data_IF_540865819055
#
_entry.id   IF_540865819055
#
_cell.length_a   1.000
_cell.length_b   1.000
_cell.length_c   1.000
_cell.angle_alpha   90.00
_cell.angle_beta   90.00
_cell.angle_gamma   90.00
#
_symmetry.space_group_name_H-M   'P 1'
#
loop_
_entity.id
_entity.type
_entity.pdbx_description
1 polymer ?
#
# COMPACT_ATOMS: atom_id res chain seq x y z
N UNK A 1 43.78 -70.95 19.21
CA UNK A 1 44.39 -71.17 19.93
C UNK A 1 45.47 -69.72 20.20
N UNK A 2 45.11 -68.14 20.65
CA UNK A 2 44.76 -67.62 21.61
C UNK A 2 44.21 -66.60 21.83
N UNK A 3 43.00 -66.07 21.53
CA UNK A 3 42.92 -65.19 22.83
C UNK A 3 43.63 -63.59 23.50
N UNK A 4 43.02 -62.92 23.26
CA UNK A 4 43.27 -61.43 24.36
C UNK A 4 42.75 -60.26 23.49
N UNK A 5 41.40 -59.51 23.73
CA UNK A 5 40.54 -58.89 24.72
C UNK A 5 41.73 -57.68 25.81
N UNK A 6 41.30 -56.87 24.84
CA UNK A 6 41.38 -55.56 25.43
C UNK A 6 41.46 -53.96 25.21
N UNK A 7 40.85 -53.33 25.13
CA UNK A 7 40.35 -52.71 25.98
C UNK A 7 39.27 -51.76 24.91
N UNK A 8 38.17 -51.39 25.40
CA UNK A 8 37.19 -49.87 24.80
C UNK A 8 37.80 -49.19 25.86
N UNK A 9 38.13 -47.73 25.81
CA UNK A 9 38.16 -46.50 26.10
C UNK A 9 37.74 -45.75 24.86
N UNK A 10 36.46 -45.31 24.27
CA UNK A 10 36.34 -44.10 23.66
C UNK A 10 35.27 -43.58 24.26
N UNK A 11 36.07 -42.00 25.16
CA UNK A 11 35.73 -41.33 25.76
C UNK A 11 34.81 -40.44 25.10
N UNK A 12 33.57 -40.97 25.16
CA UNK A 12 32.35 -39.86 24.86
C UNK A 12 32.49 -38.87 26.02
N UNK A 13 33.53 -37.84 25.33
CA UNK A 13 32.67 -36.05 25.82
C UNK A 13 31.75 -35.52 25.54
N UNK A 14 30.55 -35.25 26.03
CA UNK A 14 29.20 -34.77 25.24
C UNK A 14 29.64 -33.50 24.92
N UNK A 15 29.81 -33.19 23.87
CA UNK A 15 29.28 -32.38 23.09
C UNK A 15 27.87 -31.08 23.91
N UNK A 16 28.72 -30.46 24.74
CA UNK A 16 27.80 -29.14 25.27
C UNK A 16 26.72 -28.60 23.98
N UNK A 17 25.35 -29.02 23.81
CA UNK A 17 25.18 -28.04 22.94
C UNK A 17 24.91 -26.55 23.88
N UNK A 18 26.08 -25.98 22.97
CA UNK A 18 25.76 -24.53 23.45
C UNK A 18 24.89 -23.54 22.71
N UNK A 19 23.89 -24.18 23.31
CA UNK A 19 23.02 -22.49 23.24
C UNK A 19 23.67 -21.37 23.03
N UNK A 20 23.56 -20.94 21.92
CA UNK A 20 24.06 -19.62 21.68
C UNK A 20 23.25 -18.75 22.31
N UNK A 21 23.70 -17.74 22.35
CA UNK A 21 22.98 -16.53 23.20
C UNK A 21 21.74 -16.35 22.52
N UNK A 22 20.50 -16.50 23.34
CA UNK A 22 19.26 -16.75 22.83
C UNK A 22 19.16 -14.97 22.13
N UNK A 23 18.99 -14.72 20.88
CA UNK A 23 19.04 -13.65 20.35
C UNK A 23 17.64 -12.86 20.47
N UNK A 24 17.77 -11.65 21.02
CA UNK A 24 16.68 -11.38 21.78
C UNK A 24 14.81 -11.21 21.07
N UNK A 25 13.98 -11.63 21.51
CA UNK A 25 13.20 -11.92 20.49
C UNK A 25 12.34 -10.70 20.29
N UNK A 26 12.68 -9.91 21.42
CA UNK A 26 11.56 -8.53 20.78
C UNK A 26 12.06 -7.77 19.96
N UNK A 27 13.44 -7.30 19.62
CA UNK A 27 13.72 -6.68 18.68
C UNK A 27 13.69 -7.53 17.10
N UNK A 28 13.80 -8.82 17.01
CA UNK A 28 13.04 -9.53 15.96
C UNK A 28 11.95 -9.46 15.78
N UNK A 29 10.88 -9.35 16.91
CA UNK A 29 9.44 -9.35 16.38
C UNK A 29 8.83 -7.91 15.63
N UNK A 30 9.91 -7.03 16.48
CA UNK A 30 9.45 -5.69 16.20
C UNK A 30 10.50 -5.28 14.75
N UNK A 31 11.10 -6.15 14.51
CA UNK A 31 11.62 -5.79 12.69
C UNK A 31 10.37 -6.39 11.83
N UNK A 32 10.17 -7.81 12.05
CA UNK A 32 9.26 -8.74 11.62
C UNK A 32 7.77 -7.69 11.03
N UNK A 33 7.57 -7.08 12.34
CA UNK A 33 6.18 -6.02 12.42
C UNK A 33 6.41 -4.80 11.52
N UNK A 34 7.57 -4.52 11.73
CA UNK A 34 7.68 -3.15 10.74
C UNK A 34 8.30 -3.21 9.50
N UNK A 35 8.55 -4.70 8.76
CA UNK A 35 8.98 -5.11 7.09
C UNK A 35 7.24 -5.71 7.12
N UNK A 36 6.08 -6.56 8.22
CA UNK A 36 5.18 -6.34 7.58
C UNK A 36 4.32 -4.74 7.50
N UNK A 37 3.90 -4.40 8.26
CA UNK A 37 4.01 -2.90 7.64
C UNK A 37 4.31 -2.35 6.65
N UNK A 38 5.63 -2.19 6.40
CA UNK A 38 5.93 -1.83 5.54
C UNK A 38 5.88 -2.24 3.97
N UNK A 39 5.70 -3.73 4.06
CA UNK A 39 5.02 -4.31 2.67
C UNK A 39 3.58 -4.14 2.37
N UNK A 40 2.88 -3.84 4.01
CA UNK A 40 1.01 -3.60 3.68
C UNK A 40 1.00 -2.49 2.93
N UNK A 41 1.76 -1.72 3.11
CA UNK A 41 1.90 0.15 2.49
C UNK A 41 2.34 0.17 1.12
N UNK A 42 3.38 -0.97 1.01
CA UNK A 42 3.81 -1.02 -0.24
C UNK A 42 2.66 -1.52 -1.62
N UNK A 43 1.93 -2.67 -1.04
CA UNK A 43 0.94 -3.38 -1.39
C UNK A 43 -0.45 -1.67 -1.56
N UNK A 44 -0.82 -1.26 -1.10
CA UNK A 44 -1.50 -0.39 -0.79
C UNK A 44 -1.55 0.82 -2.04
N UNK A 45 -0.14 1.07 -1.92
CA UNK A 45 0.17 1.99 -3.16
C UNK A 45 0.63 1.22 -4.55
N UNK A 46 0.83 -0.05 -4.53
CA UNK A 46 0.62 -0.60 -5.63
C UNK A 46 -0.53 -0.65 -6.41
N UNK A 47 -1.73 -1.06 -5.35
CA UNK A 47 -2.96 -0.95 -6.11
C UNK A 47 -3.89 -0.08 -6.18
N UNK A 48 -3.33 0.93 -5.53
CA UNK A 48 -3.68 2.78 -6.17
C UNK A 48 -3.28 2.82 -7.05
N UNK A 49 -1.86 2.78 -7.43
CA UNK A 49 -1.25 3.39 -8.84
C UNK A 49 -1.94 2.23 -10.15
N UNK A 50 -2.17 1.00 -9.63
CA UNK A 50 -3.17 0.08 -10.80
C UNK A 50 -4.00 0.83 -11.06
N UNK A 51 -5.27 0.78 -10.06
CA UNK A 51 -6.54 1.57 -10.79
C UNK A 51 -6.70 2.81 -11.17
N UNK A 52 -5.18 3.78 -10.84
CA UNK A 52 -5.61 5.03 -11.30
C UNK A 52 -5.05 4.83 -12.75
N UNK A 53 -3.61 4.44 -12.73
CA UNK A 53 -3.39 3.81 -14.67
C UNK A 53 -4.45 2.93 -15.59
N UNK A 54 -5.16 2.46 -15.23
CA UNK A 54 -6.20 1.20 -15.68
C UNK A 54 -7.12 2.27 -16.15
N UNK A 55 -7.56 3.83 -15.25
CA UNK A 55 -8.72 4.44 -15.76
C UNK A 55 -7.83 5.14 -17.24
N UNK A 56 -6.46 5.61 -16.25
CA UNK A 56 -5.92 6.58 -17.62
C UNK A 56 -6.09 5.55 -18.82
N UNK A 57 -5.72 4.20 -18.65
CA UNK A 57 -5.63 3.55 -19.93
C UNK A 57 -7.19 3.63 -20.95
N UNK A 58 -7.92 3.41 -20.18
CA UNK A 58 -9.41 3.39 -20.67
C UNK A 58 -9.69 4.72 -20.92
N UNK A 59 -9.44 5.99 -20.22
CA UNK A 59 -9.79 7.40 -21.19
C UNK A 59 -8.76 7.44 -22.56
N UNK A 60 -7.32 6.93 -22.89
CA UNK A 60 -6.63 6.73 -23.73
C UNK A 60 -7.13 6.18 -24.71
N UNK A 61 -7.65 5.03 -24.78
CA UNK A 61 -8.68 4.05 -25.79
C UNK A 61 -9.37 4.83 -25.83
N UNK A 62 -10.45 5.40 -25.34
CA UNK A 62 -11.50 6.39 -25.84
C UNK A 62 -11.26 7.58 -26.80
N UNK A 63 -9.72 8.59 -26.25
CA UNK A 63 -9.86 9.52 -26.87
C UNK A 63 -8.76 9.03 -28.36
N UNK A 64 -8.11 7.62 -28.53
CA UNK A 64 -7.91 7.01 -29.34
C UNK A 64 -8.70 6.55 -30.66
N UNK A 65 -9.83 5.95 -29.73
CA UNK A 65 -11.18 5.97 -31.17
C UNK A 65 -11.65 7.36 -31.47
N UNK A 66 -11.83 8.23 -30.56
CA UNK A 66 -12.71 9.72 -31.12
C UNK A 66 -11.24 10.23 -32.21
N UNK A 67 -9.86 10.31 -31.55
CA UNK A 67 -8.96 10.37 -32.98
C UNK A 67 -9.50 9.97 -33.93
N UNK A 68 -9.46 8.68 -34.25
CA UNK A 68 -9.38 7.70 -35.34
C UNK A 68 -10.77 7.66 -36.28
N UNK A 69 -11.46 8.61 -35.39
CA UNK A 69 -13.07 8.99 -36.23
C UNK A 69 -12.39 10.01 -37.29
N UNK A 70 -12.16 10.77 -36.32
CA UNK A 70 -11.69 12.33 -36.23
C UNK A 70 -11.00 12.62 -37.54
N UNK A 71 -9.95 11.73 -37.89
CA UNK A 71 -9.40 11.24 -39.14
C UNK A 71 -9.49 11.20 -40.32
N UNK A 72 -10.92 10.04 -40.09
CA UNK A 72 -11.74 9.97 -40.89
C UNK A 72 -12.71 10.53 -41.50
N UNK A 73 -13.04 11.60 -40.54
CA UNK A 73 -14.20 12.63 -40.59
C UNK A 73 -13.68 14.49 -40.70
N UNK A 74 -12.28 14.04 -41.54
CA UNK A 74 -12.05 15.77 -41.37
C UNK A 74 -12.90 16.81 -41.31
N UNK A 75 -13.86 16.85 -41.40
CA UNK A 75 -15.02 17.99 -41.51
C UNK A 75 -15.07 18.26 -40.43
N UNK A 76 -15.46 17.30 -39.73
CA UNK A 76 -15.36 17.59 -38.04
C UNK A 76 -14.45 17.89 -37.55
N UNK A 77 -13.01 18.43 -37.93
CA UNK A 77 -12.05 18.99 -37.32
C UNK A 77 -12.10 20.86 -36.91
N UNK A 78 -12.87 21.06 -37.80
CA UNK A 78 -13.30 22.70 -37.58
C UNK A 78 -14.41 22.95 -36.32
N UNK A 79 -14.87 22.00 -36.34
CA UNK A 79 -15.16 21.93 -35.15
C UNK A 79 -14.94 22.20 -33.10
N UNK A 80 -15.24 23.71 -32.79
CA UNK A 80 -14.28 23.60 -31.82
C UNK A 80 -14.93 22.41 -30.21
N UNK A 81 -16.41 22.37 -30.76
CA UNK A 81 -16.81 21.15 -29.97
C UNK A 81 -16.11 19.80 -29.84
N UNK A 82 -15.64 19.53 -31.36
CA UNK A 82 -14.67 18.29 -31.50
C UNK A 82 -13.15 18.20 -30.01
N UNK A 83 -12.75 19.12 -30.35
CA UNK A 83 -11.44 19.42 -29.76
C UNK A 83 -11.74 20.00 -27.79
N UNK A 84 -12.50 20.54 -27.43
CA UNK A 84 -13.15 20.60 -26.51
C UNK A 84 -13.06 19.26 -25.72
N UNK A 85 -13.79 18.56 -26.50
CA UNK A 85 -14.17 16.85 -25.61
C UNK A 85 -12.80 16.30 -25.88
N UNK A 86 -11.90 16.30 -26.75
CA UNK A 86 -10.88 15.92 -27.07
C UNK A 86 -9.66 16.07 -25.31
N UNK A 87 -10.00 17.27 -25.43
CA UNK A 87 -9.00 18.22 -24.28
C UNK A 87 -10.10 17.58 -23.13
N UNK A 88 -11.24 17.61 -22.89
CA UNK A 88 -11.73 16.94 -21.82
C UNK A 88 -11.52 15.83 -21.28
N UNK A 89 -11.26 14.53 -22.58
CA UNK A 89 -10.45 13.42 -22.46
C UNK A 89 -9.24 13.37 -21.46
N UNK A 90 -8.55 13.97 -22.23
CA UNK A 90 -7.04 14.19 -21.74
C UNK A 90 -6.83 14.89 -20.22
N UNK A 91 -7.43 15.85 -19.89
CA UNK A 91 -7.55 16.69 -18.70
C UNK A 91 -8.05 15.28 -17.56
N UNK A 92 -8.92 14.21 -18.03
CA UNK A 92 -9.45 13.14 -17.06
C UNK A 92 -8.54 12.13 -16.82
N UNK A 93 -7.32 12.20 -18.27
CA UNK A 93 -6.21 11.22 -18.30
C UNK A 93 -5.41 12.12 -17.34
N UNK A 94 -5.15 13.18 -17.17
CA UNK A 94 -4.11 13.87 -16.25
C UNK A 94 -4.57 13.71 -14.53
N UNK A 95 -5.89 14.18 -14.21
CA UNK A 95 -6.37 13.76 -12.97
C UNK A 95 -5.83 12.10 -12.67
N UNK A 96 -5.92 11.67 -13.40
CA UNK A 96 -5.92 9.85 -13.01
C UNK A 96 -4.27 9.43 -12.81
N UNK A 97 -3.81 10.43 -13.43
CA UNK A 97 -1.99 9.83 -13.00
C UNK A 97 -1.89 9.54 -11.98
N UNK A 98 -1.30 8.71 -11.18
CA UNK A 98 -0.45 8.26 -9.86
C UNK A 98 0.74 9.36 -9.93
N UNK A 99 0.75 10.12 -9.07
CA UNK A 99 2.13 10.40 -8.93
C UNK A 99 3.48 9.66 -8.05
N UNK A 100 4.30 9.92 -8.45
CA UNK A 100 5.21 8.80 -7.81
C UNK A 100 5.27 9.87 -6.41
N UNK A 101 5.39 8.55 -5.83
CA UNK A 101 5.46 8.69 -3.50
C UNK A 101 6.93 9.23 -4.09
N UNK A 102 6.99 10.53 -2.51
CA UNK A 102 8.49 10.71 -2.50
C UNK A 102 8.87 9.97 -1.71
N UNK A 103 8.76 8.47 -1.50
CA UNK A 103 9.95 7.36 -0.70
C UNK A 103 10.57 6.51 -2.46
N UNK A 104 9.45 6.38 -3.58
CA UNK A 104 9.86 5.78 -4.32
C UNK A 104 11.60 6.01 -4.91
N UNK A 105 12.61 4.81 -4.96
CA UNK A 105 13.33 5.41 -5.51
C UNK A 105 13.14 6.26 -7.03
N UNK A 106 14.30 7.23 -6.89
CA UNK A 106 14.10 7.99 -8.42
C UNK A 106 14.11 7.04 -9.61
N UNK A 107 14.81 5.90 -9.46
CA UNK A 107 15.33 5.19 -10.60
C UNK A 107 14.27 3.95 -10.45
N UNK A 108 13.12 3.79 -10.20
CA UNK A 108 12.42 2.72 -10.02
C UNK A 108 11.84 2.88 -11.57
N UNK A 109 12.01 1.18 -12.26
CA UNK A 109 11.01 1.68 -13.69
C UNK A 109 9.54 1.56 -13.59
N UNK A 110 8.91 1.97 -12.63
CA UNK A 110 7.86 2.56 -12.19
C UNK A 110 7.33 4.11 -12.54
N UNK A 111 8.20 4.57 -11.62
CA UNK A 111 8.80 6.03 -12.03
C UNK A 111 8.66 6.74 -13.42
N UNK A 112 9.51 6.00 -13.96
CA UNK A 112 10.12 6.59 -15.45
C UNK A 112 8.90 6.32 -15.97
N UNK A 113 8.08 5.37 -15.83
CA UNK A 113 6.91 5.18 -16.67
C UNK A 113 5.90 6.09 -16.62
N UNK A 114 5.56 6.23 -15.26
CA UNK A 114 4.59 7.75 -14.51
C UNK A 114 5.19 8.39 -15.48
N UNK A 115 6.51 9.11 -15.60
CA UNK A 115 7.12 10.08 -16.05
C UNK A 115 7.00 9.95 -17.61
N UNK A 116 7.34 9.38 -17.89
CA UNK A 116 6.95 9.05 -19.39
C UNK A 116 5.59 9.73 -20.08
N UNK A 117 4.76 8.85 -19.40
CA UNK A 117 2.79 9.53 -19.50
C UNK A 117 2.69 10.47 -19.03
N UNK A 118 3.41 11.28 -17.92
CA UNK A 118 2.99 12.84 -18.02
C UNK A 118 3.42 13.74 -19.31
N UNK A 119 4.80 12.97 -19.42
CA UNK A 119 5.44 13.94 -20.46
C UNK A 119 4.28 13.85 -22.04
N UNK A 120 4.13 12.31 -22.31
CA UNK A 120 3.29 12.29 -23.48
C UNK A 120 1.95 12.58 -23.27
N UNK A 121 1.53 13.00 -22.15
CA UNK A 121 0.24 14.26 -21.65
C UNK A 121 0.25 15.43 -22.11
N UNK A 122 1.22 15.76 -21.86
CA UNK A 122 1.65 17.29 -21.72
C UNK A 122 1.66 17.21 -23.45
N UNK A 123 2.17 16.71 -23.93
CA UNK A 123 2.55 17.11 -25.27
C UNK A 123 1.57 17.08 -26.59
N UNK A 124 0.32 16.05 -25.81
CA UNK A 124 -0.63 15.62 -26.27
C UNK A 124 -1.78 16.94 -26.30
N UNK A 125 -1.71 17.34 -24.81
CA UNK A 125 -2.51 18.75 -24.70
C UNK A 125 -1.80 19.91 -24.51
N UNK A 126 -0.88 20.06 -25.58
CA UNK A 126 -0.01 21.29 -26.34
C UNK A 126 -0.36 21.24 -27.52
N UNK A 127 -0.46 19.80 -28.02
CA UNK A 127 -0.81 19.88 -29.81
C UNK A 127 -2.52 19.98 -29.67
N UNK A 128 -2.94 19.54 -28.73
CA UNK A 128 -4.66 20.15 -28.59
C UNK A 128 -4.79 21.15 -28.61
N UNK A 129 -4.62 21.64 -27.80
CA UNK A 129 -4.54 23.33 -27.49
C UNK A 129 -3.83 24.25 -28.71
N UNK A 130 -2.84 23.76 -29.15
CA UNK A 130 -2.16 24.35 -30.66
C UNK A 130 -3.19 24.58 -31.37
N UNK A 131 -4.13 23.16 -31.74
CA UNK A 131 -5.04 23.09 -33.06
C UNK A 131 -6.32 24.12 -32.85
N UNK A 132 -6.56 24.19 -31.59
CA UNK A 132 -7.73 24.75 -30.84
C UNK A 132 -7.17 26.72 -30.84
N UNK A 133 -6.02 27.02 -30.46
CA UNK A 133 -5.20 28.48 -30.78
C UNK A 133 -4.97 28.94 -32.05
N UNK A 134 -4.71 28.35 -33.21
CA UNK A 134 -3.86 28.50 -33.87
C UNK A 134 -4.56 29.33 -35.03
N UNK A 135 -4.17 30.30 -35.27
CA UNK A 135 -4.19 31.40 -36.11
C UNK A 135 -3.94 30.82 -38.24
N UNK A 136 -4.64 31.37 -38.62
CA UNK A 136 -4.93 30.57 -39.62
C UNK A 136 -3.38 29.90 -40.41
N UNK A 137 -3.26 28.75 -40.48
CA UNK A 137 -1.87 28.05 -40.79
C UNK A 137 -1.63 26.67 -40.27
N UNK A 138 -2.01 26.11 -38.98
CA UNK A 138 -1.84 24.99 -38.37
C UNK A 138 -2.92 23.65 -39.20
N UNK A 139 -2.19 22.47 -40.04
CA UNK A 139 -2.75 21.69 -40.71
C UNK A 139 -3.72 21.30 -39.29
N UNK A 140 -4.91 21.42 -38.72
CA UNK A 140 -5.80 20.82 -38.32
C UNK A 140 -5.83 18.96 -38.18
N UNK A 141 -5.50 18.73 -39.58
CA UNK A 141 -5.17 17.03 -39.57
C UNK A 141 -3.88 16.64 -38.99
N UNK A 142 -3.04 17.31 -39.17
CA UNK A 142 -1.61 16.79 -38.23
C UNK A 142 -1.05 17.17 -37.29
N UNK A 143 -2.19 18.51 -36.51
CA UNK A 143 -2.14 18.11 -35.08
C UNK A 143 -3.07 16.93 -34.24
N UNK A 144 -4.04 16.79 -35.04
CA UNK A 144 -4.76 15.52 -34.68
C UNK A 144 -4.48 14.47 -35.14
N UNK A 145 -2.67 13.99 -35.70
CA UNK A 145 -2.09 12.96 -35.88
C UNK A 145 -0.85 12.74 -34.67
N UNK A 146 -0.93 14.44 -34.13
CA UNK A 146 0.55 14.53 -33.29
C UNK A 146 -0.18 13.81 -32.07
N UNK A 147 -1.56 14.59 -31.76
CA UNK A 147 -2.34 14.34 -30.65
C UNK A 147 -2.40 12.42 -30.56
N UNK A 148 -2.60 12.01 -31.51
CA UNK A 148 -2.99 11.06 -32.17
C UNK A 148 -1.49 9.86 -31.28
N UNK A 149 -0.81 10.05 -31.95
CA UNK A 149 1.09 9.65 -31.28
C UNK A 149 1.53 9.61 -30.09
N UNK A 150 0.84 10.90 -29.30
CA UNK A 150 1.28 10.90 -28.14
C UNK A 150 0.43 10.53 -27.24
N UNK A 151 -1.23 10.07 -27.52
CA UNK A 151 -2.11 8.82 -26.89
C UNK A 151 -1.49 7.57 -27.10
N UNK A 152 -1.26 7.50 -28.36
CA UNK A 152 -0.41 5.99 -27.95
C UNK A 152 0.77 5.91 -27.71
N UNK A 153 1.56 7.02 -27.12
CA UNK A 153 2.40 6.63 -26.65
C UNK A 153 1.89 6.30 -24.66
N UNK A 154 1.48 7.28 -24.55
CA UNK A 154 0.28 7.16 -23.28
C UNK A 154 0.12 5.54 -22.66
N UNK A 155 -0.61 5.47 -23.97
CA UNK A 155 -1.08 3.48 -23.81
C UNK A 155 0.38 3.04 -23.79
N UNK A 156 1.25 2.91 -24.22
CA UNK A 156 2.42 1.81 -24.50
C UNK A 156 2.86 2.17 -22.72
N UNK A 157 2.73 3.57 -22.23
CA UNK A 157 3.35 3.77 -20.83
C UNK A 157 2.30 3.30 -19.81
N UNK A 158 1.15 3.47 -19.95
CA UNK A 158 0.10 2.77 -18.82
C UNK A 158 0.43 1.48 -19.28
N UNK A 159 -0.05 0.08 -20.44
CA UNK A 159 0.41 -0.80 -19.94
C UNK A 159 1.58 -1.10 -19.34
N UNK A 160 3.21 -0.38 -19.86
CA UNK A 160 4.19 -0.68 -18.61
C UNK A 160 4.03 -0.21 -17.50
N UNK A 161 3.65 0.45 -16.78
CA UNK A 161 3.24 0.87 -15.81
C UNK A 161 2.00 -0.18 -15.09
N UNK A 162 1.37 -0.58 -15.50
CA UNK A 162 0.24 -1.86 -15.05
C UNK A 162 0.99 -3.03 -14.82
N UNK A 163 2.00 -3.63 -15.63
CA UNK A 163 2.76 -4.12 -15.50
C UNK A 163 3.59 -4.43 -14.24
N UNK A 164 4.36 -3.07 -13.95
CA UNK A 164 5.04 -2.88 -12.78
C UNK A 164 4.38 -3.06 -11.85
N UNK A 165 3.03 -1.97 -11.50
CA UNK A 165 2.13 -2.05 -10.25
C UNK A 165 1.83 -3.39 -10.00
N UNK A 166 1.47 -4.56 -10.97
CA UNK A 166 1.07 -5.75 -10.28
C UNK A 166 2.39 -6.45 -10.47
N UNK A 167 3.60 -6.42 -10.62
CA UNK A 167 4.78 -7.14 -10.25
C UNK A 167 5.36 -6.56 -8.78
N UNK A 168 4.90 -5.27 -8.30
CA UNK A 168 5.36 -4.76 -7.25
C UNK A 168 4.16 -5.44 -6.36
N UNK A 169 3.09 -5.46 -6.28
CA UNK A 169 1.77 -6.15 -5.80
C UNK A 169 2.24 -7.95 -5.59
N UNK A 170 2.61 -7.95 -6.30
CA UNK A 170 3.16 -9.75 -5.83
C UNK A 170 3.81 -9.70 -5.19
N UNK A 171 5.22 -8.92 -5.54
CA UNK A 171 6.17 -9.19 -4.53
C UNK A 171 5.66 -8.48 -3.18
N UNK A 172 5.06 -7.64 -2.84
CA UNK A 172 4.64 -7.24 -1.61
C UNK A 172 3.62 -7.87 -1.20
N UNK A 173 2.70 -8.82 -1.53
CA UNK A 173 1.95 -10.25 -1.13
C UNK A 173 2.87 -11.08 -0.74
N UNK A 174 4.28 -11.54 -1.66
CA UNK A 174 5.04 -12.39 -1.15
C UNK A 174 5.88 -11.83 -0.06
N UNK A 175 6.25 -10.99 0.55
CA UNK A 175 6.90 -10.43 1.36
C UNK A 175 5.57 -10.53 2.44
N UNK A 176 4.54 -9.99 2.77
CA UNK A 176 4.02 -10.43 3.93
C UNK A 176 3.53 -11.77 4.12
N UNK A 177 3.45 -12.53 3.26
CA UNK A 177 3.49 -13.92 3.56
C UNK A 177 4.61 -14.39 4.07
N UNK A 178 5.58 -14.45 3.77
CA UNK A 178 6.72 -14.88 4.30
C UNK A 178 7.05 -14.24 5.72
N UNK A 179 6.85 -12.80 6.05
CA UNK A 179 6.69 -12.16 7.34
C UNK A 179 5.61 -12.72 8.72
N UNK A 180 4.32 -12.85 7.45
CA UNK A 180 3.21 -14.00 8.26
C UNK A 180 3.88 -15.68 8.78
N UNK A 181 4.04 -16.02 8.00
CA UNK A 181 4.45 -17.71 8.39
C UNK A 181 5.58 -17.53 9.50
N UNK A 182 6.97 -16.46 9.53
CA UNK A 182 8.03 -16.23 10.35
C UNK A 182 6.94 -15.82 11.91
N UNK A 183 6.45 -14.86 11.95
CA UNK A 183 5.41 -14.65 12.88
C UNK A 183 4.88 -15.56 13.92
N UNK A 184 4.20 -16.19 13.21
CA UNK A 184 3.48 -17.59 13.42
C UNK A 184 4.20 -18.87 13.75
N UNK A 185 5.20 -19.18 13.17
CA UNK A 185 6.47 -20.06 13.33
C UNK A 185 6.82 -19.37 14.86
N UNK A 186 7.16 -18.46 15.46
CA UNK A 186 7.79 -17.97 16.14
C UNK A 186 6.53 -18.23 17.57
N UNK A 187 5.72 -17.47 17.06
CA UNK A 187 4.74 -17.36 18.22
C UNK A 187 4.21 -19.11 18.77
N UNK A 188 4.56 -20.13 17.67
CA UNK A 188 4.08 -21.46 18.24
C UNK A 188 5.41 -21.74 19.30
N UNK A 189 6.24 -21.98 18.75
CA UNK A 189 8.05 -22.04 19.67
C UNK A 189 7.19 -21.57 20.72
N UNK A 190 7.25 -20.26 20.92
CA UNK A 190 6.90 -19.81 22.45
C UNK A 190 6.04 -20.37 23.33
N UNK A 191 5.32 -21.29 22.78
CA UNK A 191 4.25 -21.75 23.34
C UNK A 191 4.53 -22.98 24.24
N UNK A 192 5.36 -23.87 23.65
CA UNK A 192 6.53 -24.85 23.85
C UNK A 192 7.09 -24.15 24.90
N UNK A 193 7.80 -23.43 24.98
CA UNK A 193 8.93 -23.04 25.99
C UNK A 193 8.10 -22.87 27.42
N UNK A 194 8.61 -23.52 28.48
CA UNK A 194 7.94 -23.75 29.74
C UNK A 194 7.74 -22.09 30.07
N UNK A 195 6.61 -21.72 30.69
CA UNK A 195 6.37 -20.19 31.25
C UNK A 195 6.99 -20.72 32.82
N UNK A 196 8.47 -20.77 33.25
CA UNK A 196 8.63 -20.63 34.31
C UNK A 196 7.91 -19.70 35.24
N UNK A 197 7.27 -20.54 35.94
CA UNK A 197 6.28 -19.62 36.91
C UNK A 197 6.99 -18.71 37.48
N UNK A 198 7.03 -17.44 37.71
CA UNK A 198 7.26 -16.51 38.11
C UNK A 198 7.51 -16.73 39.93
N UNK A 199 6.56 -17.27 40.18
CA UNK A 199 5.68 -17.69 41.44
C UNK A 199 7.51 -18.17 42.69
N UNK A 200 8.09 -18.45 41.66
CA UNK A 200 9.25 -19.33 42.14
C UNK A 200 10.41 -18.30 42.74
N UNK A 201 10.00 -16.95 42.26
CA UNK A 201 11.43 -15.93 42.69
C UNK A 201 11.15 -14.62 43.78
N UNK A 202 9.90 -15.12 44.33
CA UNK A 202 9.27 -14.87 45.10
C UNK A 202 9.59 -14.69 46.67
N UNK A 203 9.54 -16.28 46.74
CA UNK A 203 9.96 -16.95 48.00
C UNK A 203 11.71 -16.91 48.29
N UNK A 204 12.21 -16.46 47.53
CA UNK A 204 14.05 -16.22 47.59
C UNK A 204 14.52 -15.12 47.70
N UNK A 205 13.62 -14.38 47.96
CA UNK A 205 13.55 -12.73 48.28
C UNK A 205 13.21 -12.35 49.49
N UNK A 206 12.58 -13.02 50.06
CA UNK A 206 11.46 -13.42 51.21
C UNK A 206 12.27 -13.57 52.79
N UNK A 207 13.58 -14.02 52.40
CA UNK A 207 14.52 -14.10 54.03
C UNK A 207 15.32 -13.25 54.39
N UNK A 208 15.26 -11.83 53.35
CA UNK A 208 16.11 -10.86 54.01
C UNK A 208 15.73 -9.87 54.59
N UNK A 209 14.45 -9.58 55.28
CA UNK A 209 14.00 -8.09 55.84
C UNK A 209 12.82 -8.50 56.30
N UNK A 210 13.16 -9.37 57.95
CA UNK A 210 12.41 -8.82 59.11
C UNK A 210 12.10 -7.82 59.26
N UNK A 211 10.92 -7.36 60.00
CA UNK A 211 9.68 -6.53 59.95
C UNK A 211 10.23 -5.18 61.06
N UNK A 212 9.91 -4.23 61.11
CA UNK A 212 9.31 -3.08 61.81
C UNK A 212 8.35 -2.29 61.23
N UNK A 213 7.59 -1.81 62.50
CA UNK A 213 6.45 -0.61 62.32
C UNK A 213 5.20 -0.96 61.14
N UNK A 214 4.39 -1.49 62.18
CA UNK A 214 2.80 -1.44 62.10
C UNK A 214 2.71 -0.03 61.69
N UNK A 215 1.59 0.64 60.77
CA UNK A 215 0.45 1.20 60.80
C UNK A 215 -0.08 2.07 59.65
N UNK A 216 -1.32 2.73 59.98
CA UNK A 216 -2.45 1.75 59.63
C UNK A 216 -3.16 2.27 57.82
N UNK A 217 -3.97 1.33 57.87
CA UNK A 217 -4.98 1.38 56.68
C UNK A 217 -5.53 3.16 56.15
N UNK A 218 -5.57 4.03 55.51
CA UNK A 218 -6.26 4.82 55.41
C UNK A 218 -6.96 3.80 53.84
N UNK A 219 -7.91 3.62 54.06
CA UNK A 219 -9.09 3.49 52.47
C UNK A 219 -9.20 4.64 52.17
N UNK A 220 -9.22 5.08 51.15
CA UNK A 220 -9.48 6.10 50.07
C UNK A 220 -10.57 5.59 49.02
N UNK A 221 -11.57 4.87 49.02
CA UNK A 221 -12.50 4.88 47.50
C UNK A 221 -12.45 6.38 47.14
N UNK A 222 -11.61 6.19 46.01
CA UNK A 222 -12.12 7.46 44.73
C UNK A 222 -11.85 7.01 43.50
N UNK A 223 -12.82 6.60 42.68
CA UNK A 223 -13.12 6.79 41.44
C UNK A 223 -14.11 5.38 41.37
N UNK A 224 -15.65 5.62 41.22
CA UNK A 224 -16.43 4.93 40.99
C UNK A 224 -17.11 5.31 39.13
N UNK A 225 -17.23 4.53 38.55
CA UNK A 225 -17.92 4.70 37.51
C UNK A 225 -18.17 5.97 37.28
N UNK A 226 -18.13 6.93 36.08
CA UNK A 226 -18.85 7.64 35.44
C UNK A 226 -19.93 6.77 34.71
N UNK A 227 -21.19 7.00 34.85
CA UNK A 227 -22.24 6.41 33.84
C UNK A 227 -22.55 7.83 32.98
N UNK A 228 -22.63 6.56 31.53
CA UNK A 228 -22.84 8.19 29.96
C UNK A 228 -24.24 8.25 30.31
N UNK A 229 -24.30 9.78 30.31
CA UNK A 229 -25.36 10.51 29.75
C UNK A 229 -26.13 9.56 28.81
N UNK A 230 -27.42 8.64 28.65
CA UNK A 230 -28.08 8.76 27.60
C UNK A 230 -28.31 9.73 26.18
N UNK A 231 -28.20 9.42 24.82
CA UNK A 231 -28.35 10.16 23.78
C UNK A 231 -30.17 10.69 24.29
N UNK A 232 -30.33 11.69 23.45
CA UNK A 232 -31.16 13.17 24.01
C UNK A 232 -32.24 11.95 22.35
N UNK A 233 -33.58 11.74 22.46
CA UNK A 233 -34.54 11.08 22.01
C UNK A 233 -34.04 11.73 20.43
N UNK A 234 -34.84 11.04 18.94
CA UNK A 234 -34.67 11.17 17.97
C UNK A 234 -36.21 11.83 18.12
N UNK A 235 -36.79 13.27 17.69
CA UNK A 235 -37.79 13.83 17.57
C UNK A 235 -37.98 13.25 15.60
N UNK A 236 -38.99 12.74 15.90
CA UNK A 236 -39.94 11.86 14.65
C UNK A 236 -40.86 13.74 14.06
N UNK A 237 -40.29 14.09 13.20
CA UNK A 237 -41.02 14.76 11.63
C UNK A 237 -41.58 14.18 11.25
N UNK A 238 -43.21 13.94 11.27
CA UNK A 238 -43.59 13.03 10.02
C UNK A 238 -43.96 14.45 8.83
N UNK A 239 -44.30 13.94 7.76
CA UNK A 239 -44.49 14.55 6.53
C UNK A 239 -45.67 15.18 6.82
N UNK A 240 -45.83 16.52 6.18
CA UNK A 240 -46.66 17.32 5.81
C UNK A 240 -46.71 17.59 4.43
N UNK A 241 -47.54 16.91 4.28
CA UNK A 241 -48.87 17.10 2.91
C UNK A 241 -49.65 18.06 2.98
N UNK A 242 -50.06 18.80 1.60
CA UNK A 242 -50.53 19.92 1.79
C UNK A 242 -50.25 20.92 0.87
N UNK A 243 -50.13 21.47 -0.45
CA UNK A 243 -50.70 21.11 -1.61
C UNK A 243 -50.63 22.13 -2.70
N UNK A 244 -50.92 21.98 -4.50
CA UNK A 244 -50.21 22.57 -5.28
C UNK A 244 -51.30 23.60 -5.21
N UNK A 245 -50.74 24.81 -6.85
CA UNK A 245 -51.42 25.64 -7.65
C UNK A 245 -52.17 27.07 -7.31
N UNK A 246 -52.39 27.85 -7.72
CA UNK A 246 -52.18 27.39 -9.14
C UNK A 246 -51.00 28.65 -9.85
#
# INVERSE_FOLDING_TARGET
MTQDVNARQVTHSPASLGQGPSEPLVPIRLSLLTRLREYQGALEKHIFAYMNVYQVQRVCDRARTRIEKGLRELHRLGDAYYWESLRELLQDAERNIPYPAPRELPQSLLSQTLEALLEHHQKAAEAANDALSAPAGTSMEDALRLVKRHVEQMLVAAESALKQTRSGAEEALAGIKMCSERILERAVDQTQIPRQSTTARIDAVETRFRPSLLLPRQRTDRNRARPLPDPPARRIDAPSDSNPNP
#
